data_IF_977621639540
#
_entry.id   IF_977621639540
#
_cell.length_a   1.000
_cell.length_b   1.000
_cell.length_c   1.000
_cell.angle_alpha   90.00
_cell.angle_beta   90.00
_cell.angle_gamma   90.00
#
_symmetry.space_group_name_H-M   'P 1'
#
loop_
_entity.id
_entity.type
_entity.pdbx_description
1 polymer ?
#
# COMPACT_ATOMS: atom_id res chain seq x y z
N UNK A 1 52.89 -0.09 -21.33
CA UNK A 1 51.72 -0.12 -20.87
C UNK A 1 51.51 -1.00 -19.52
N UNK A 2 51.17 -0.46 -19.09
CA UNK A 2 51.64 -1.28 -17.10
C UNK A 2 50.39 -2.13 -17.22
N UNK A 3 50.42 -3.26 -16.26
CA UNK A 3 49.61 -4.07 -15.54
C UNK A 3 48.63 -3.21 -14.48
N UNK A 4 49.12 -2.07 -13.72
CA UNK A 4 48.25 -1.27 -13.54
C UNK A 4 47.00 -0.27 -13.97
N UNK A 5 47.73 0.22 -15.05
CA UNK A 5 46.05 0.38 -16.10
C UNK A 5 45.15 -0.67 -16.20
N UNK A 6 45.12 -1.63 -16.68
CA UNK A 6 44.33 -2.96 -16.61
C UNK A 6 43.66 -3.01 -15.36
N UNK A 7 44.52 -2.98 -13.92
CA UNK A 7 43.81 -2.88 -12.65
C UNK A 7 43.14 -2.23 -12.51
N UNK A 8 43.41 -0.82 -12.67
CA UNK A 8 42.57 0.68 -12.54
C UNK A 8 41.64 0.13 -13.37
N UNK A 9 41.52 -0.24 -14.14
CA UNK A 9 40.44 0.36 -15.80
C UNK A 9 39.07 -1.17 -14.82
N UNK A 10 39.75 -2.11 -14.81
CA UNK A 10 38.62 -3.46 -14.13
C UNK A 10 38.24 -2.95 -12.46
N UNK A 11 38.97 -1.85 -11.73
CA UNK A 11 38.38 -1.88 -10.92
C UNK A 11 37.12 -0.31 -10.99
N UNK A 12 37.29 0.61 -11.79
CA UNK A 12 36.05 1.47 -12.22
C UNK A 12 35.14 0.58 -12.84
N UNK A 13 35.35 -0.35 -13.58
CA UNK A 13 34.30 -1.40 -14.17
C UNK A 13 33.20 -1.80 -13.00
N UNK A 14 34.13 -2.25 -12.50
CA UNK A 14 33.50 -3.49 -11.18
C UNK A 14 32.93 -2.09 -10.11
N UNK A 15 33.09 -1.18 -9.90
CA UNK A 15 32.40 -0.25 -9.38
C UNK A 15 31.15 0.29 -10.08
N UNK A 16 31.30 0.65 -10.84
CA UNK A 16 29.92 0.99 -11.97
C UNK A 16 29.20 0.03 -12.22
N UNK A 17 29.10 -1.19 -13.02
CA UNK A 17 28.49 -2.23 -12.60
C UNK A 17 27.96 -2.27 -11.59
N UNK A 18 28.34 -2.11 -10.22
CA UNK A 18 28.01 -2.46 -8.86
C UNK A 18 27.04 -1.42 -8.46
N UNK A 19 27.64 -0.12 -8.87
CA UNK A 19 26.25 1.27 -8.68
C UNK A 19 25.09 0.91 -9.93
N UNK A 20 25.45 0.34 -11.12
CA UNK A 20 24.31 0.28 -12.11
C UNK A 20 23.45 -0.73 -11.33
N UNK A 21 23.57 -2.20 -10.96
CA UNK A 21 22.49 -3.10 -10.31
C UNK A 21 22.36 -2.61 -8.92
N UNK A 22 22.75 -1.62 -8.22
CA UNK A 22 22.09 -1.43 -6.80
C UNK A 22 20.67 -0.47 -7.31
N UNK A 23 20.69 -0.03 -8.51
CA UNK A 23 20.42 1.07 -9.04
C UNK A 23 18.92 0.83 -9.92
N UNK A 24 19.20 -0.79 -10.51
CA UNK A 24 18.02 -1.24 -10.71
C UNK A 24 17.45 -2.22 -9.83
N UNK A 25 18.23 -2.78 -8.83
CA UNK A 25 17.60 -3.34 -7.86
C UNK A 25 16.45 -2.13 -7.12
N UNK A 26 17.02 -0.93 -6.87
CA UNK A 26 16.02 -0.23 -6.13
C UNK A 26 14.42 0.33 -6.86
N UNK A 27 15.26 0.21 -8.36
CA UNK A 27 14.02 0.01 -8.94
C UNK A 27 12.75 -0.51 -8.70
N UNK A 28 13.16 -1.54 -8.83
CA UNK A 28 12.37 -2.72 -9.12
C UNK A 28 12.00 -3.07 -7.39
N UNK A 29 12.98 -2.44 -6.01
CA UNK A 29 12.16 -2.64 -4.94
C UNK A 29 11.03 -1.45 -4.94
N UNK A 30 11.26 -0.30 -5.58
CA UNK A 30 10.03 0.66 -5.80
C UNK A 30 8.68 0.32 -6.37
N UNK A 31 9.07 -0.36 -7.82
CA UNK A 31 7.99 -0.87 -8.47
C UNK A 31 7.10 -1.68 -7.60
N UNK A 32 7.74 -2.72 -6.88
CA UNK A 32 7.33 -3.60 -5.56
C UNK A 32 6.11 -2.80 -5.41
N UNK A 33 6.46 -2.06 -4.70
CA UNK A 33 5.95 -1.01 -3.06
C UNK A 33 4.64 -0.29 -3.76
N UNK A 34 4.85 0.15 -4.92
CA UNK A 34 3.91 0.90 -5.90
C UNK A 34 2.48 -0.31 -5.81
N UNK A 35 3.17 -1.06 -6.85
CA UNK A 35 2.17 -2.25 -7.02
C UNK A 35 1.03 -3.09 -5.52
N UNK A 36 2.02 -3.09 -4.63
CA UNK A 36 1.52 -3.18 -3.12
C UNK A 36 0.13 -2.59 -2.95
N UNK A 37 0.68 -1.19 -3.18
CA UNK A 37 -0.44 0.36 -2.96
C UNK A 37 -1.53 0.41 -3.58
N UNK A 38 -0.84 0.02 -4.69
CA UNK A 38 -2.60 0.44 -5.44
C UNK A 38 -3.26 -1.05 -5.84
N UNK A 39 -3.13 -2.23 -5.32
CA UNK A 39 -4.03 -3.13 -5.05
C UNK A 39 -4.22 -3.04 -3.45
N UNK A 40 -3.75 -2.71 -2.44
CA UNK A 40 -4.50 -1.86 -1.36
C UNK A 40 -5.22 -0.88 -1.48
N UNK A 41 -5.11 -0.24 -2.28
CA UNK A 41 -6.43 1.26 -2.67
C UNK A 41 -7.47 0.54 -3.38
N UNK A 42 -7.17 -0.89 -4.25
CA UNK A 42 -8.62 -1.37 -4.92
C UNK A 42 -9.38 -1.81 -3.78
N UNK A 43 -8.58 -2.66 -2.99
CA UNK A 43 -9.41 -3.00 -1.59
C UNK A 43 -10.35 -2.01 -1.17
N UNK A 44 -9.44 -1.06 -0.40
CA UNK A 44 -9.71 -0.19 0.18
C UNK A 44 -11.27 0.50 -0.57
N UNK A 45 -10.96 1.23 -1.28
CA UNK A 45 -12.42 1.97 -2.61
C UNK A 45 -13.54 0.85 -2.64
N UNK A 46 -13.47 -0.72 -3.09
CA UNK A 46 -13.95 -1.32 -2.80
C UNK A 46 -14.75 -1.38 -1.63
N UNK A 47 -14.67 -1.75 -0.75
CA UNK A 47 -14.97 -1.59 0.44
C UNK A 47 -15.71 -0.51 0.93
N UNK A 48 -15.78 0.37 0.69
CA UNK A 48 -16.01 1.94 1.09
C UNK A 48 -17.01 2.22 0.00
N UNK A 49 -16.72 1.38 -1.26
CA UNK A 49 -17.97 2.02 -2.53
C UNK A 49 -18.53 0.72 -1.62
N UNK A 50 -18.83 -0.33 -1.65
CA UNK A 50 -18.99 -1.23 -1.33
C UNK A 50 -20.39 -1.02 -0.13
N UNK A 51 -19.83 -0.82 0.89
CA UNK A 51 -20.68 0.10 2.52
C UNK A 51 -21.46 1.41 2.11
N UNK A 52 -21.17 2.16 0.83
CA UNK A 52 -22.24 2.99 0.16
C UNK A 52 -23.48 3.01 -0.97
N UNK A 53 -23.21 1.93 -1.53
CA UNK A 53 -23.83 1.22 -2.33
C UNK A 53 -25.14 0.29 -1.75
N UNK A 54 -24.50 -0.22 -0.23
CA UNK A 54 -25.40 -0.53 0.49
C UNK A 54 -26.34 -0.16 1.75
N UNK A 55 -26.05 1.26 1.35
CA UNK A 55 -26.55 2.38 2.17
C UNK A 55 -26.28 2.25 4.02
N UNK A 56 -25.62 1.99 4.00
CA UNK A 56 -25.18 1.36 5.38
C UNK A 56 -24.34 2.40 6.41
N UNK A 57 -25.35 2.54 7.44
CA UNK A 57 -24.59 3.60 8.27
C UNK A 57 -23.80 2.59 9.78
N UNK A 58 -22.66 2.19 9.73
CA UNK A 58 -22.03 1.00 10.12
C UNK A 58 -21.39 1.25 11.89
N UNK A 59 -21.93 1.06 12.29
CA UNK A 59 -21.75 1.44 14.07
C UNK A 59 -20.20 1.86 14.47
N UNK A 60 -20.04 2.52 15.24
CA UNK A 60 -18.89 2.77 15.52
C UNK A 60 -18.37 1.98 16.40
N UNK A 61 -16.50 1.72 15.80
CA UNK A 61 -15.84 0.43 16.00
C UNK A 61 -15.19 0.22 15.16
N UNK A 62 -14.13 -0.99 15.07
CA UNK A 62 -13.39 -1.44 14.11
C UNK A 62 -14.25 -2.68 13.56
N UNK A 63 -14.21 -3.13 12.33
CA UNK A 63 -14.29 -4.04 12.03
C UNK A 63 -13.64 -4.80 10.91
N UNK A 64 -12.83 -6.04 11.32
CA UNK A 64 -11.67 -6.49 10.10
C UNK A 64 -13.05 -7.27 8.81
N UNK A 65 -11.91 -7.55 7.80
CA UNK A 65 -12.43 -7.64 6.20
C UNK A 65 -11.26 -8.51 5.61
N UNK A 66 -11.54 -9.22 4.35
CA UNK A 66 -9.84 -9.54 3.60
C UNK A 66 -10.74 -9.46 2.06
N UNK A 67 -9.90 -9.36 1.55
CA UNK A 67 -9.78 -8.84 0.50
C UNK A 67 -8.77 -9.67 -0.38
N UNK A 68 -9.03 -9.96 -1.60
CA UNK A 68 -8.07 -10.25 -2.90
C UNK A 68 -7.94 -9.70 -3.89
N UNK A 69 -6.64 -9.45 -4.16
CA UNK A 69 -6.38 -8.17 -4.96
C UNK A 69 -5.04 -8.98 -6.07
N UNK A 70 -4.87 -9.42 -7.37
CA UNK A 70 -3.79 -9.44 -7.87
C UNK A 70 -3.32 -10.93 -7.69
N UNK A 71 -4.26 -11.91 -7.06
CA UNK A 71 -3.69 -12.99 -6.40
C UNK A 71 -2.48 -13.16 -5.18
N UNK A 72 -2.91 -11.80 -4.16
CA UNK A 72 -2.38 -11.40 -2.49
C UNK A 72 -3.71 -11.52 -2.03
N UNK A 73 -3.75 -12.48 -0.45
CA UNK A 73 -4.71 -11.62 0.18
C UNK A 73 -4.51 -10.35 1.01
N UNK A 74 -4.90 -9.55 1.43
CA UNK A 74 -4.45 -8.42 1.84
C UNK A 74 -5.57 -8.11 3.37
N UNK A 75 -5.24 -7.66 3.85
CA UNK A 75 -6.06 -7.72 5.61
C UNK A 75 -6.29 -6.39 6.16
N UNK A 76 -7.86 -6.57 5.66
CA UNK A 76 -8.25 -4.60 6.05
C UNK A 76 -9.07 -4.73 7.27
N UNK A 77 -9.20 -3.21 7.73
CA UNK A 77 -9.88 -3.14 9.10
C UNK A 77 -10.49 -1.39 8.70
N UNK A 78 -11.85 -1.84 8.58
CA UNK A 78 -12.93 -0.54 8.92
C UNK A 78 -12.88 0.22 10.15
N UNK A 79 -12.24 1.23 10.24
CA UNK A 79 -12.81 2.50 11.72
C UNK A 79 -13.56 3.02 11.58
N UNK A 80 -14.28 2.86 12.03
CA UNK A 80 -16.02 3.64 12.48
C UNK A 80 -15.60 4.52 13.35
N UNK A 81 -15.17 6.09 13.36
CA UNK A 81 -15.28 6.89 14.56
C UNK A 81 -16.66 8.11 14.70
N UNK A 82 -16.98 8.11 15.24
CA UNK A 82 -18.12 9.23 15.43
C UNK A 82 -17.75 10.46 14.88
N UNK A 83 -18.42 11.70 14.36
CA UNK A 83 -18.01 13.22 14.45
C UNK A 83 -18.70 13.78 15.11
N UNK A 84 -18.62 15.24 15.56
CA UNK A 84 -19.45 16.10 16.26
C UNK A 84 -20.99 15.95 15.46
N UNK A 85 -21.20 15.57 14.10
CA UNK A 85 -22.32 15.58 13.47
C UNK A 85 -22.71 14.35 13.82
N UNK A 86 -24.09 13.94 14.54
CA UNK A 86 -24.41 12.59 14.69
C UNK A 86 -25.25 11.72 13.31
N UNK A 87 -25.23 12.68 12.17
CA UNK A 87 -25.53 12.45 10.69
C UNK A 87 -24.54 11.70 10.21
N UNK A 88 -23.22 12.05 10.76
CA UNK A 88 -22.29 11.69 9.63
C UNK A 88 -21.05 10.42 10.95
N UNK A 89 -20.61 9.92 10.11
CA UNK A 89 -19.36 8.67 10.78
C UNK A 89 -17.91 9.12 9.94
N UNK A 90 -16.84 9.30 10.45
CA UNK A 90 -15.84 9.00 9.76
C UNK A 90 -15.37 7.55 9.50
N UNK A 91 -14.88 6.95 8.22
CA UNK A 91 -14.61 5.71 8.26
C UNK A 91 -13.17 5.76 7.39
N UNK A 92 -12.14 5.44 8.45
CA UNK A 92 -10.99 5.06 7.60
C UNK A 92 -10.94 3.38 7.12
N UNK A 93 -10.55 2.85 6.16
CA UNK A 93 -10.33 1.66 5.76
C UNK A 93 -8.58 1.41 5.58
N UNK A 94 -8.31 0.61 6.76
CA UNK A 94 -6.63 0.80 6.50
C UNK A 94 -6.52 -0.87 6.13
N UNK A 95 -5.56 -0.65 5.27
CA UNK A 95 -5.22 -1.95 4.42
C UNK A 95 -3.84 -2.57 5.18
N UNK A 96 -3.54 -3.31 5.14
CA UNK A 96 -2.24 -4.21 5.55
C UNK A 96 -2.14 -5.52 4.78
N UNK A 97 -0.71 -6.06 4.67
CA UNK A 97 0.02 -6.85 3.79
C UNK A 97 -0.38 -8.38 4.94
N UNK A 98 -0.13 -9.57 4.35
CA UNK A 98 -0.20 -10.14 4.98
C UNK A 98 0.59 -10.72 6.16
N UNK A 99 1.61 -10.19 5.93
CA UNK A 99 2.80 -9.76 7.39
C UNK A 99 1.98 -8.68 8.27
N UNK A 100 0.90 -8.46 8.16
CA UNK A 100 0.38 -7.05 8.72
C UNK A 100 1.00 -5.89 8.85
N UNK A 101 2.02 -5.35 7.64
CA UNK A 101 2.54 -3.93 7.43
C UNK A 101 1.51 -3.22 6.75
N UNK A 102 1.07 -1.97 7.63
CA UNK A 102 0.55 -1.00 6.70
C UNK A 102 0.98 -1.00 5.33
N UNK A 103 0.06 -0.83 4.38
CA UNK A 103 0.06 -0.09 2.92
C UNK A 103 -0.25 0.93 2.83
N UNK A 104 -1.62 1.38 3.49
CA UNK A 104 -2.51 2.12 3.23
C UNK A 104 -3.78 2.54 3.88
N UNK A 105 -3.58 4.03 4.29
CA UNK A 105 -5.49 4.33 5.10
C UNK A 105 -6.15 5.36 4.24
N UNK A 106 -7.36 5.12 3.69
CA UNK A 106 -8.33 5.72 2.71
C UNK A 106 -9.32 6.07 4.00
N UNK A 107 -9.48 7.51 4.36
CA UNK A 107 -10.25 7.87 4.89
C UNK A 107 -11.58 8.57 4.36
N UNK A 108 -12.98 8.34 4.49
CA UNK A 108 -14.02 8.83 3.77
C UNK A 108 -15.13 9.49 4.83
N UNK A 109 -16.06 10.14 4.69
CA UNK A 109 -17.40 10.56 5.35
C UNK A 109 -18.59 9.47 4.94
N UNK A 110 -19.17 9.28 5.55
CA UNK A 110 -20.50 8.94 5.46
C UNK A 110 -21.82 9.36 5.76
N UNK A 111 -22.35 9.77 5.03
CA UNK A 111 -23.82 10.29 5.74
C UNK A 111 -24.83 9.01 6.22
N UNK A 112 -25.67 9.43 7.36
CA UNK A 112 -27.27 8.98 7.83
C UNK A 112 -28.21 8.91 6.24
N UNK A 113 -28.41 8.26 5.74
CA UNK A 113 -28.83 8.31 4.52
C UNK A 113 -30.30 7.68 4.56
#
# INVERSE_FOLDING_TARGET
MTLIEVLVALVIVAITLAAGIKAAAALTANTQRLADTLAAQWCADNQLTELRLQRQFPPVGDLEFSCEQLGQSYRGTLVVRPTPNPNFRRVDARIADAQGRPLLQLSTILPRI
#
